data_IF_524841266311
#
_entry.id   IF_524841266311
#
_cell.length_a   1.000
_cell.length_b   1.000
_cell.length_c   1.000
_cell.angle_alpha   90.00
_cell.angle_beta   90.00
_cell.angle_gamma   90.00
#
_symmetry.space_group_name_H-M   'P 1'
#
loop_
_entity.id
_entity.type
_entity.pdbx_description
1 polymer ?
#
# COMPACT_ATOMS: atom_id res chain seq x y z
N UNK A 1 8.00 8.17 -12.17
CA UNK A 1 7.37 7.49 -13.07
C UNK A 1 5.80 7.79 -13.30
N UNK A 2 5.59 8.25 -14.17
CA UNK A 2 4.03 8.56 -15.02
C UNK A 2 3.76 7.46 -15.82
N UNK A 3 2.60 6.58 -14.95
CA UNK A 3 2.29 5.25 -15.55
C UNK A 3 0.28 6.23 -15.87
N UNK A 4 0.10 4.86 -17.06
CA UNK A 4 -1.81 4.71 -17.37
C UNK A 4 -1.97 3.89 -15.81
N UNK A 5 -1.59 3.55 -15.50
CA UNK A 5 -1.89 1.96 -14.50
C UNK A 5 -1.04 1.76 -12.89
N UNK A 6 -1.53 2.45 -12.04
CA UNK A 6 -0.45 2.61 -10.81
C UNK A 6 -0.91 1.15 -9.92
N UNK A 7 0.01 0.68 -8.90
CA UNK A 7 -0.02 -0.83 -8.22
C UNK A 7 0.46 -0.36 -7.15
N UNK A 8 -0.39 -0.28 -6.03
CA UNK A 8 0.55 0.26 -4.24
C UNK A 8 0.16 -0.93 -3.74
N UNK A 9 1.61 -1.34 -3.02
CA UNK A 9 1.87 -2.21 -2.38
C UNK A 9 1.92 -2.26 -1.12
N UNK A 10 0.77 -2.71 -0.19
CA UNK A 10 1.63 -2.43 1.17
C UNK A 10 1.85 -4.22 1.55
N UNK A 11 3.28 -4.17 2.17
CA UNK A 11 3.78 -5.60 1.88
C UNK A 11 3.48 -5.95 3.71
N UNK A 12 3.12 -7.15 3.67
CA UNK A 12 2.98 -8.09 4.96
C UNK A 12 3.24 -9.26 4.92
N UNK A 13 3.19 -10.34 6.09
CA UNK A 13 4.02 -10.92 6.39
C UNK A 13 3.33 -12.69 6.14
N UNK A 14 1.92 -12.12 5.52
CA UNK A 14 0.56 -12.99 5.13
C UNK A 14 -0.05 -12.99 4.09
N UNK A 15 -0.64 -11.93 3.90
CA UNK A 15 -0.98 -10.99 2.73
C UNK A 15 -1.13 -9.72 2.47
N UNK A 16 -0.38 -9.73 1.44
CA UNK A 16 0.53 -8.64 1.26
C UNK A 16 -0.86 -7.62 0.89
N UNK A 17 -1.33 -6.58 0.64
CA UNK A 17 -2.32 -5.47 0.35
C UNK A 17 -1.88 -4.90 -0.81
N UNK A 18 -3.04 -4.64 -2.10
CA UNK A 18 -2.77 -4.57 -3.37
C UNK A 18 -4.19 -3.59 -4.00
N UNK A 19 -3.30 -2.11 -4.37
CA UNK A 19 -4.04 -1.43 -4.74
C UNK A 19 -3.76 -1.15 -6.03
N UNK A 20 -5.10 -0.95 -7.11
CA UNK A 20 -4.78 -0.37 -8.64
C UNK A 20 -5.64 0.10 -8.92
N UNK A 21 -5.07 1.38 -9.35
CA UNK A 21 -5.32 2.24 -10.63
C UNK A 21 -5.67 2.33 -11.73
N UNK A 22 -6.97 2.65 -12.42
CA UNK A 22 -6.52 2.62 -13.90
C UNK A 22 -6.49 4.58 -14.32
N UNK A 23 -5.85 4.70 -14.94
CA UNK A 23 -6.25 6.10 -14.94
C UNK A 23 -7.26 6.66 -15.94
N UNK A 24 -7.07 5.88 -16.93
CA UNK A 24 -8.37 6.37 -18.26
C UNK A 24 -9.62 6.69 -17.98
N UNK A 25 -10.09 5.55 -16.71
CA UNK A 25 -11.55 5.63 -16.23
C UNK A 25 -11.43 6.12 -14.59
N UNK A 26 -10.34 6.30 -14.34
CA UNK A 26 -9.92 6.06 -13.05
C UNK A 26 -10.76 5.10 -11.93
N UNK A 27 -10.54 4.05 -12.51
CA UNK A 27 -11.06 3.05 -11.74
C UNK A 27 -9.98 2.24 -10.90
N UNK A 28 -10.43 2.53 -9.79
CA UNK A 28 -10.01 2.33 -8.12
C UNK A 28 -10.32 0.57 -8.08
N UNK A 29 -9.22 -0.33 -7.96
CA UNK A 29 -9.88 -1.79 -7.37
C UNK A 29 -8.18 -2.49 -6.57
N UNK A 30 -9.01 -3.30 -5.58
CA UNK A 30 -7.92 -3.37 -4.38
C UNK A 30 -8.53 -4.62 -3.69
N UNK A 31 -7.29 -5.69 -3.67
CA UNK A 31 -6.93 -7.40 -2.64
C UNK A 31 -6.01 -7.18 -2.23
N UNK A 32 -6.17 -8.82 -1.47
CA UNK A 32 -4.78 -8.86 -0.49
C UNK A 32 -4.63 -10.38 -1.15
N UNK A 33 -3.59 -10.39 -1.63
CA UNK A 33 -2.31 -11.81 -1.70
C UNK A 33 -1.48 -12.41 -1.07
N UNK A 34 -1.43 -13.65 -1.16
CA UNK A 34 0.14 -13.85 -0.71
C UNK A 34 1.22 -13.30 -1.22
N UNK A 35 2.16 -13.69 -0.92
CA UNK A 35 3.58 -13.42 -1.58
C UNK A 35 3.72 -13.46 -2.67
N UNK A 36 3.47 -15.13 -3.32
CA UNK A 36 4.01 -15.80 -4.81
C UNK A 36 2.79 -15.01 -5.88
N UNK A 37 1.67 -14.79 -5.10
CA UNK A 37 0.49 -14.45 -6.09
C UNK A 37 0.61 -13.21 -6.50
N UNK A 38 1.42 -12.36 -5.20
CA UNK A 38 1.46 -10.59 -5.58
C UNK A 38 2.45 -10.34 -6.56
N UNK A 39 3.46 -11.31 -7.11
CA UNK A 39 4.43 -11.06 -7.67
C UNK A 39 4.00 -11.19 -9.35
N UNK A 40 3.09 -12.68 -9.06
CA UNK A 40 2.21 -13.30 -10.23
C UNK A 40 1.39 -12.12 -10.92
N UNK A 41 0.88 -11.43 -9.89
CA UNK A 41 -0.78 -10.60 -10.06
C UNK A 41 0.24 -9.09 -10.92
N UNK A 42 1.07 -8.91 -10.59
CA UNK A 42 1.65 -7.54 -10.81
C UNK A 42 2.37 -7.87 -12.30
N UNK A 43 3.20 -8.82 -12.38
CA UNK A 43 3.19 -9.46 -13.99
C UNK A 43 2.41 -9.76 -15.30
N UNK A 44 1.25 -9.94 -14.64
CA UNK A 44 0.33 -10.14 -15.87
C UNK A 44 -0.76 -9.00 -15.86
N UNK A 45 -0.46 -8.38 -14.98
CA UNK A 45 -1.05 -6.75 -15.30
C UNK A 45 0.08 -5.96 -15.99
N UNK A 46 0.83 -6.30 -15.81
CA UNK A 46 2.48 -5.49 -16.64
C UNK A 46 2.28 -5.65 -17.94
N UNK A 47 2.08 -7.50 -18.03
CA UNK A 47 2.00 -7.97 -19.80
C UNK A 47 0.71 -7.69 -20.27
N UNK A 48 -0.08 -7.39 -19.89
CA UNK A 48 -1.60 -7.21 -20.53
C UNK A 48 -1.71 -5.60 -20.31
N UNK A 49 -1.17 -4.69 -19.73
CA UNK A 49 -0.91 -3.52 -20.17
C UNK A 49 0.10 -3.09 -21.51
N UNK A 50 0.82 -4.03 -21.32
CA UNK A 50 2.46 -3.74 -22.45
C UNK A 50 1.48 -4.30 -23.82
N UNK A 51 0.67 -5.33 -24.24
CA UNK A 51 0.00 -5.71 -25.04
C UNK A 51 -0.91 -4.01 -25.72
N UNK A 52 -1.15 -3.23 -24.64
CA UNK A 52 -2.17 -2.08 -25.34
C UNK A 52 -1.07 -1.07 -25.41
N UNK A 53 -0.33 -1.02 -24.83
CA UNK A 53 0.84 0.24 -24.53
C UNK A 53 0.62 1.11 -23.80
N UNK A 54 -0.06 0.25 -22.67
CA UNK A 54 0.26 1.38 -21.56
C UNK A 54 1.17 0.92 -20.58
N UNK A 55 1.51 1.90 -19.67
CA UNK A 55 2.65 1.99 -18.83
C UNK A 55 2.19 1.76 -17.65
N UNK A 56 3.19 0.59 -16.62
CA UNK A 56 2.54 0.19 -15.22
C UNK A 56 3.39 0.99 -14.25
N UNK A 57 3.44 1.40 -13.30
CA UNK A 57 3.77 2.04 -12.49
C UNK A 57 3.96 1.15 -10.74
N UNK A 58 4.79 0.60 -10.79
CA UNK A 58 5.11 -0.27 -9.36
C UNK A 58 5.55 0.51 -8.38
N UNK A 59 4.74 0.52 -6.91
CA UNK A 59 5.30 1.36 -6.15
C UNK A 59 4.74 0.16 -4.64
N UNK A 60 6.25 0.26 -4.07
CA UNK A 60 5.62 -0.60 -2.46
C UNK A 60 6.11 0.40 -1.37
N UNK A 61 5.10 0.52 -0.67
CA UNK A 61 5.35 0.70 0.58
C UNK A 61 7.01 0.28 1.68
N UNK A 62 7.55 1.07 1.72
CA UNK A 62 8.98 0.71 2.22
C UNK A 62 9.09 1.45 3.51
N UNK A 63 8.53 0.63 4.89
CA UNK A 63 8.65 0.74 6.41
C UNK A 63 9.91 0.46 6.54
N UNK A 64 10.80 -0.02 5.97
CA UNK A 64 12.14 -0.63 6.30
C UNK A 64 13.01 0.46 6.77
N UNK A 65 13.09 1.62 5.81
CA UNK A 65 13.27 3.41 5.37
C UNK A 65 13.37 4.00 6.92
N UNK A 66 12.39 3.63 7.86
CA UNK A 66 12.12 4.36 8.87
C UNK A 66 13.03 3.72 10.17
N UNK A 67 13.48 4.66 10.75
CA UNK A 67 14.89 4.38 11.65
C UNK A 67 14.10 3.96 13.11
N UNK A 68 13.13 4.43 13.29
CA UNK A 68 12.06 3.96 15.00
C UNK A 68 11.07 2.78 14.69
N UNK A 69 11.38 2.10 15.33
CA UNK A 69 10.07 1.45 15.54
C UNK A 69 8.79 1.55 16.59
N UNK A 70 7.58 2.38 15.68
CA UNK A 70 6.64 3.34 16.16
C UNK A 70 5.96 2.04 17.17
N UNK A 71 5.93 0.96 17.43
CA UNK A 71 4.85 -0.15 17.75
C UNK A 71 5.68 0.00 18.92
N UNK A 72 6.95 0.39 19.70
CA UNK A 72 7.60 -0.27 20.48
C UNK A 72 6.70 1.27 22.03
N UNK A 73 6.28 0.59 23.11
CA UNK A 73 6.24 1.69 23.90
C UNK A 73 6.85 1.37 25.33
N UNK A 74 7.23 2.44 26.16
CA UNK A 74 8.01 2.25 27.20
C UNK A 74 7.59 1.56 28.39
N UNK A 75 6.45 1.17 28.21
CA UNK A 75 5.68 0.40 29.02
C UNK A 75 5.64 -1.04 28.68
N UNK A 76 6.58 -1.16 27.70
CA UNK A 76 6.65 -2.86 27.39
C UNK A 76 7.27 -3.87 27.76
N UNK A 77 6.96 -5.13 28.19
CA UNK A 77 7.72 -5.97 28.73
C UNK A 77 8.82 -6.04 27.87
N UNK A 78 10.53 -6.80 28.56
CA UNK A 78 11.34 -7.23 27.34
C UNK A 78 10.37 -8.37 26.65
N UNK A 79 10.32 -8.82 26.97
CA UNK A 79 9.23 -10.41 26.18
C UNK A 79 8.24 -9.29 24.66
N UNK A 80 7.38 -8.31 25.24
CA UNK A 80 6.38 -7.74 24.48
C UNK A 80 7.15 -6.98 23.25
N UNK A 81 8.41 -6.23 24.01
CA UNK A 81 9.03 -5.58 23.15
C UNK A 81 9.74 -6.69 21.87
N UNK A 82 10.32 -7.96 22.27
CA UNK A 82 11.16 -8.77 21.12
C UNK A 82 10.39 -9.16 20.48
N UNK A 83 8.80 -9.84 20.94
CA UNK A 83 8.02 -9.97 19.63
C UNK A 83 7.37 -9.15 18.55
N UNK A 84 7.46 -7.96 19.09
CA UNK A 84 7.51 -6.57 17.73
C UNK A 84 8.44 -6.38 17.68
N UNK A 85 9.84 -6.70 17.94
CA UNK A 85 10.91 -6.38 16.83
C UNK A 85 10.77 -7.38 15.86
N UNK A 86 10.34 -8.70 16.29
CA UNK A 86 10.58 -9.92 15.62
C UNK A 86 9.40 -9.76 14.34
N UNK A 87 8.10 -9.16 14.57
CA UNK A 87 7.27 -8.97 13.86
C UNK A 87 7.66 -7.99 12.68
N UNK A 88 7.90 -6.85 13.58
CA UNK A 88 8.24 -5.59 12.33
C UNK A 88 9.44 -6.01 11.57
N UNK A 89 10.46 -7.03 11.86
CA UNK A 89 11.74 -6.94 10.96
C UNK A 89 11.66 -8.30 10.17
N UNK A 90 10.50 -9.28 10.40
CA UNK A 90 9.62 -9.90 9.29
C UNK A 90 9.15 -9.18 8.65
N UNK A 91 8.03 -8.19 8.67
CA UNK A 91 7.81 -7.26 7.75
C UNK A 91 8.25 -7.27 6.58
N UNK A 92 9.96 -6.27 7.54
CA UNK A 92 10.29 -5.71 6.52
C UNK A 92 11.03 -6.10 5.48
N UNK A 93 11.90 -7.97 6.30
CA UNK A 93 12.21 -8.64 5.23
C UNK A 93 11.06 -9.40 4.23
N UNK A 94 10.01 -9.57 4.46
CA UNK A 94 8.95 -9.48 3.55
C UNK A 94 8.91 -8.47 2.59
N UNK A 95 8.98 -7.01 2.50
CA UNK A 95 8.53 -6.43 1.77
C UNK A 95 10.12 -5.88 0.66
N UNK A 96 11.10 -6.10 1.56
CA UNK A 96 12.69 -6.01 1.11
C UNK A 96 12.55 -7.46 -0.54
N UNK A 97 12.22 -8.20 0.33
CA UNK A 97 12.22 -9.54 -0.99
C UNK A 97 10.87 -9.20 -2.07
N UNK A 98 9.96 -9.00 -1.55
CA UNK A 98 8.95 -8.51 -2.56
C UNK A 98 9.96 -7.72 -4.04
N UNK A 99 10.47 -6.70 -3.38
CA UNK A 99 11.19 -5.62 -3.95
C UNK A 99 12.17 -6.59 -4.96
N UNK A 100 13.08 -7.04 -4.57
CA UNK A 100 14.45 -8.20 -4.90
C UNK A 100 13.74 -8.73 -6.25
N UNK A 101 12.62 -9.51 -5.82
CA UNK A 101 12.20 -10.46 -6.58
C UNK A 101 10.97 -9.86 -7.78
N UNK A 102 10.64 -8.78 -7.97
CA UNK A 102 10.37 -8.42 -8.77
C UNK A 102 11.08 -7.30 -9.54
N UNK A 103 12.42 -6.77 -9.35
CA UNK A 103 13.70 -6.53 -9.98
C UNK A 103 14.27 -7.52 -10.64
N UNK A 104 14.25 -8.76 -9.92
CA UNK A 104 14.81 -9.89 -10.43
C UNK A 104 13.76 -10.41 -12.08
N UNK A 105 12.19 -9.74 -11.96
CA UNK A 105 11.69 -10.15 -13.23
C UNK A 105 11.26 -8.54 -14.06
N UNK A 106 12.81 -7.77 -14.01
CA UNK A 106 12.99 -6.67 -14.66
C UNK A 106 12.06 -5.42 -14.48
N UNK A 107 11.35 -5.85 -13.31
CA UNK A 107 9.77 -4.94 -13.20
C UNK A 107 10.64 -3.73 -12.24
N UNK A 108 10.42 -2.16 -12.51
CA UNK A 108 10.87 -1.15 -11.94
C UNK A 108 9.71 -0.73 -11.02
N UNK A 109 10.35 -1.22 -9.97
CA UNK A 109 9.64 -0.72 -8.45
C UNK A 109 10.26 1.03 -8.10
N UNK A 110 9.07 1.59 -7.13
CA UNK A 110 9.40 2.96 -6.65
C UNK A 110 8.99 2.22 -5.23
N UNK A 111 9.92 2.36 -4.32
CA UNK A 111 9.86 3.03 -2.91
C UNK A 111 9.11 4.01 -2.09
N UNK A 112 8.03 3.95 -1.84
CA UNK A 112 7.02 4.52 -1.15
C UNK A 112 7.08 4.33 0.85
N UNK A 113 7.77 5.95 1.20
CA UNK A 113 8.09 5.80 2.40
C UNK A 113 6.77 5.82 3.08
N UNK A 114 6.51 4.86 4.54
CA UNK A 114 4.73 4.77 5.26
C UNK A 114 3.95 6.81 4.71
N UNK A 115 2.84 6.72 4.59
CA UNK A 115 2.09 7.76 3.95
C UNK A 115 1.42 8.15 5.58
N UNK A 116 1.69 10.02 5.99
CA UNK A 116 1.14 10.09 7.37
C UNK A 116 -0.19 9.76 7.70
N UNK A 117 -0.24 9.26 8.68
CA UNK A 117 -1.61 8.72 9.10
C UNK A 117 -2.58 10.41 9.56
N UNK A 118 -3.58 10.45 8.84
CA UNK A 118 -4.25 11.89 9.29
C UNK A 118 -5.50 11.22 9.21
N UNK A 119 -5.96 10.32 9.20
CA UNK A 119 -7.44 10.06 8.74
C UNK A 119 -8.43 9.57 10.55
N UNK A 120 -9.71 9.44 10.20
CA UNK A 120 -10.70 9.05 11.50
C UNK A 120 -10.98 7.95 11.63
N UNK A 121 -10.19 6.71 11.25
CA UNK A 121 -9.95 5.79 11.74
C UNK A 121 -8.62 4.84 13.06
N UNK A 122 -8.72 3.90 13.68
CA UNK A 122 -8.41 3.52 14.79
C UNK A 122 -6.71 3.30 13.95
N UNK A 123 -5.47 4.43 15.35
CA UNK A 123 -4.31 4.55 14.94
C UNK A 123 -3.99 5.84 14.06
N UNK A 124 -5.08 6.83 13.35
CA UNK A 124 -4.93 7.71 12.46
C UNK A 124 -5.04 6.59 11.42
N UNK A 125 -5.69 5.70 11.34
CA UNK A 125 -5.41 4.95 9.78
C UNK A 125 -6.68 5.06 8.34
N UNK A 126 -6.77 5.32 7.86
CA UNK A 126 -7.90 5.58 6.48
C UNK A 126 -9.23 4.32 6.72
N UNK A 127 -10.41 5.09 6.87
CA UNK A 127 -11.12 3.82 7.18
C UNK A 127 -11.75 3.90 5.70
N UNK A 128 -12.77 3.07 5.44
CA UNK A 128 -13.74 2.31 4.04
C UNK A 128 -14.34 4.00 3.82
N UNK A 129 -15.02 4.60 4.70
CA UNK A 129 -15.44 5.69 3.79
C UNK A 129 -14.62 6.79 3.16
N UNK A 130 -13.36 7.00 3.97
CA UNK A 130 -12.79 7.74 3.65
C UNK A 130 -12.05 7.52 2.15
N UNK A 131 -11.09 6.23 2.10
CA UNK A 131 -10.91 5.91 0.92
C UNK A 131 -11.53 5.61 -0.15
N UNK A 132 -13.21 5.64 -0.24
CA UNK A 132 -14.17 6.01 -1.19
C UNK A 132 -14.27 7.41 -1.56
N UNK A 133 -14.37 7.84 -0.75
CA UNK A 133 -14.67 9.46 -0.72
C UNK A 133 -13.41 10.09 -1.66
N UNK A 134 -12.18 9.90 -1.33
CA UNK A 134 -11.01 9.59 -2.32
C UNK A 134 -10.90 9.28 -3.84
N UNK A 135 -11.40 7.80 -4.16
CA UNK A 135 -11.18 7.27 -4.82
C UNK A 135 -11.99 6.56 -5.76
N UNK A 136 -13.88 7.40 -5.07
CA UNK A 136 -15.02 6.54 -5.86
C UNK A 136 -15.36 5.45 -5.90
N UNK A 137 -14.28 4.55 -4.83
CA UNK A 137 -14.54 3.15 -4.83
C UNK A 137 -16.07 2.65 -4.56
N UNK A 138 -16.45 1.54 -5.71
CA UNK A 138 -17.73 1.30 -5.29
C UNK A 138 -17.46 -0.47 -4.20
N UNK A 139 -16.39 -0.99 -4.08
CA UNK A 139 -16.77 -1.90 -3.00
C UNK A 139 -17.37 -1.50 -1.81
N UNK A 140 -17.96 -2.62 -1.10
CA UNK A 140 -19.00 -2.29 -0.49
C UNK A 140 -18.18 -2.49 1.03
N UNK A 141 -16.76 -2.93 1.53
CA UNK A 141 -16.18 -3.23 2.08
C UNK A 141 -14.84 -3.69 2.05
N UNK A 142 -13.58 -3.04 3.03
CA UNK A 142 -12.52 -2.89 2.23
C UNK A 142 -11.70 -3.58 3.68
N UNK A 143 -10.69 -4.37 3.57
CA UNK A 143 -9.75 -4.14 4.86
C UNK A 143 -8.79 -3.15 4.78
N UNK A 144 -8.11 -3.35 6.00
CA UNK A 144 -7.12 -1.97 5.91
C UNK A 144 -5.50 -2.06 5.36
N UNK A 145 -5.20 -3.18 5.16
CA UNK A 145 -4.15 -3.32 3.70
C UNK A 145 -4.73 -3.33 2.36
N UNK A 146 -5.89 -3.44 2.14
CA UNK A 146 -6.43 -3.09 0.48
C UNK A 146 -6.58 -1.55 1.10
N UNK A 147 -6.83 -0.80 1.87
CA UNK A 147 -7.30 0.55 1.89
C UNK A 147 -5.45 1.40 2.07
N UNK A 148 -4.93 0.70 2.28
CA UNK A 148 -3.39 1.49 2.87
C UNK A 148 -2.68 1.38 1.16
N UNK A 149 -3.10 0.49 0.90
CA UNK A 149 -2.45 -0.05 -1.04
C UNK A 149 -3.18 0.56 -1.73
N UNK A 150 -4.18 1.35 -1.59
CA UNK A 150 -4.66 1.66 -2.75
C UNK A 150 -4.71 3.14 -2.56
N UNK A 151 -4.22 3.78 -1.32
CA UNK A 151 -4.18 5.08 -0.77
C UNK A 151 -2.40 5.24 -1.60
N UNK A 152 -1.40 4.43 -1.66
CA UNK A 152 -0.34 4.26 -1.88
C UNK A 152 -0.30 4.23 -3.57
N UNK A 153 -1.25 3.52 -4.42
CA UNK A 153 -1.56 3.76 -5.52
C UNK A 153 -1.94 4.98 -5.56
N UNK A 154 -3.03 5.44 -5.17
CA UNK A 154 -3.43 6.97 -5.62
C UNK A 154 -2.83 8.14 -5.41
N UNK A 155 -1.79 8.20 -4.29
CA UNK A 155 -1.13 9.14 -3.97
C UNK A 155 0.21 9.19 -5.13
N UNK A 156 1.05 8.01 -5.56
CA UNK A 156 1.79 8.26 -6.51
C UNK A 156 1.33 8.79 -7.97
N UNK A 157 0.06 8.32 -7.74
CA UNK A 157 -0.35 9.01 -9.29
C UNK A 157 -0.46 10.75 -9.50
N UNK A 158 -0.37 10.75 -8.35
CA UNK A 158 -0.60 13.15 -8.40
C UNK A 158 -1.66 13.09 -7.99
N UNK A 159 -2.67 12.66 -7.85
CA UNK A 159 -4.35 12.71 -7.97
C UNK A 159 -4.80 13.25 -6.34
N UNK A 160 -5.14 14.92 -6.29
CA UNK A 160 -5.79 15.00 -5.38
C UNK A 160 -6.30 14.16 -4.33
N UNK A 161 -6.00 13.96 -2.66
CA UNK A 161 -6.22 13.54 -1.78
C UNK A 161 -7.18 14.57 -1.05
N UNK A 162 -8.18 14.74 -1.21
CA UNK A 162 -9.21 15.72 -0.11
C UNK A 162 -9.55 15.31 1.16
N UNK A 163 -8.78 15.42 2.20
CA UNK A 163 -9.16 15.01 3.33
C UNK A 163 -10.28 15.94 4.20
N UNK A 164 -11.38 15.44 4.33
CA UNK A 164 -12.62 16.10 5.50
C UNK A 164 -12.00 16.23 6.38
N UNK A 165 -11.57 17.56 6.87
CA UNK A 165 -11.75 17.92 7.97
C UNK A 165 -13.10 18.12 8.44
N UNK A 166 -13.33 17.10 9.49
CA UNK A 166 -14.48 17.73 10.28
C UNK A 166 -13.46 18.66 11.84
N UNK A 167 -14.39 20.07 10.77
CA UNK A 167 -14.23 20.76 12.14
C UNK A 167 -15.77 20.46 12.61
N UNK A 168 -15.56 19.90 13.95
CA UNK A 168 -16.64 20.22 15.01
C UNK A 168 -15.96 21.36 15.39
N UNK A 169 -16.61 22.00 15.02
CA UNK A 169 -17.31 23.32 15.84
C UNK A 169 -17.56 22.86 17.08
N UNK A 170 -16.73 23.46 17.62
CA UNK A 170 -17.22 23.07 19.33
C UNK A 170 -18.56 24.17 19.96
#
# INVERSE_FOLDING_TARGET
MRGDIYIGIDPDTHLNGIGRLDMAGRKATATNLPFALTIDYVRDVIKAAHRVGQKVAVIVECSWGEAHNWHLKLSDSKAVAAKKGYAVGAMHETGKKLVEMLENYGIEVQLQRPLMKCWAGADRKITHAEITDVCGWDKKRSNQEERDAMLIAWYASGLPINVRTNNKTK
#
